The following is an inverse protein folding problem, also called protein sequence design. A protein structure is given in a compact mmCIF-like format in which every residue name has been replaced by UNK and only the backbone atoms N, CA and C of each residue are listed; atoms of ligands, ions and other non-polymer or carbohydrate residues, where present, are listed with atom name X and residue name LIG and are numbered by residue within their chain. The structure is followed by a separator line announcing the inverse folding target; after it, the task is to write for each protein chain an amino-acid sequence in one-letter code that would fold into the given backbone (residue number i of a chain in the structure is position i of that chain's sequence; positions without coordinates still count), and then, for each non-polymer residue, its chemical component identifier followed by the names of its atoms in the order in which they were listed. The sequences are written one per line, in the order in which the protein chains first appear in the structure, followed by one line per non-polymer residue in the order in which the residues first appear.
data_IF_698239390755
#
_entry.id   IF_698239390755
#
_cell.length_a   1.000
_cell.length_b   1.000
_cell.length_c   1.000
_cell.angle_alpha   90.00
_cell.angle_beta   90.00
_cell.angle_gamma   90.00
#
_symmetry.space_group_name_H-M   'P 1'
#
loop_
_entity.id
_entity.type
_entity.pdbx_description
1 polymer ?
#
# COMPACT_ATOMS: atom_id res chain seq x y z
N UNK A 1 -25.49 10.19 12.09
CA UNK A 1 -25.17 11.17 12.68
C UNK A 1 -23.44 10.94 12.15
N UNK A 2 -23.13 11.75 11.48
CA UNK A 2 -21.27 11.60 11.21
C UNK A 2 -20.06 11.90 12.21
N UNK A 3 -19.17 11.22 12.50
CA UNK A 3 -18.47 11.98 13.33
C UNK A 3 -17.57 13.19 13.13
N UNK A 4 -18.01 13.55 13.95
CA UNK A 4 -17.37 15.50 13.70
C UNK A 4 -15.84 16.01 12.99
N UNK A 5 -14.70 14.75 13.80
CA UNK A 5 -13.66 15.03 13.42
C UNK A 5 -13.03 14.02 11.94
N UNK A 6 -13.16 12.94 12.33
CA UNK A 6 -12.84 12.04 10.81
C UNK A 6 -13.71 12.35 9.98
N UNK A 7 -15.22 12.33 9.83
CA UNK A 7 -16.24 11.88 8.91
C UNK A 7 -16.12 11.03 8.10
N UNK A 8 -15.68 9.75 8.45
CA UNK A 8 -15.99 8.62 7.69
C UNK A 8 -16.44 7.44 8.96
N UNK A 9 -16.97 7.43 9.92
CA UNK A 9 -17.60 6.79 10.56
C UNK A 9 -19.22 7.61 10.75
N UNK A 10 -19.72 6.47 10.36
CA UNK A 10 -21.75 6.67 10.58
C UNK A 10 -22.14 6.70 11.77
N UNK A 11 -23.14 6.50 12.69
CA UNK A 11 -23.59 6.37 13.96
C UNK A 11 -24.86 6.47 14.02
N UNK A 12 -25.98 5.69 14.51
CA UNK A 12 -27.10 6.38 15.06
C UNK A 12 -27.53 7.07 15.28
N UNK A 13 -26.80 7.45 16.49
CA UNK A 13 -27.23 8.15 17.35
C UNK A 13 -25.47 8.77 17.98
N UNK A 14 -25.47 9.73 18.78
CA UNK A 14 -24.38 10.07 19.85
C UNK A 14 -24.18 8.93 21.21
N UNK A 15 -24.98 8.17 21.38
CA UNK A 15 -24.95 7.23 22.57
C UNK A 15 -23.81 6.11 21.50
N UNK A 16 -24.23 5.53 20.15
CA UNK A 16 -23.72 4.99 19.84
C UNK A 16 -22.17 5.40 19.13
N UNK A 17 -21.68 6.78 19.31
CA UNK A 17 -20.83 7.27 18.87
C UNK A 17 -19.74 7.21 19.79
N UNK A 18 -20.55 7.33 21.32
CA UNK A 18 -19.75 7.41 22.34
C UNK A 18 -19.33 5.90 23.02
N UNK A 19 -19.94 5.18 22.55
CA UNK A 19 -19.91 3.83 22.96
C UNK A 19 -18.38 2.92 21.96
N UNK A 20 -18.45 3.16 20.17
CA UNK A 20 -17.13 2.90 19.47
C UNK A 20 -16.29 4.62 19.94
N UNK A 21 -16.61 5.20 20.91
CA UNK A 21 -15.14 5.74 21.23
C UNK A 21 -14.09 5.56 21.34
N UNK A 22 -13.58 4.27 22.04
CA UNK A 22 -12.81 3.39 22.92
C UNK A 22 -11.72 3.11 21.87
N UNK A 23 -12.89 2.37 20.77
CA UNK A 23 -12.08 1.56 19.69
C UNK A 23 -11.78 2.51 18.34
N UNK A 24 -13.11 3.95 18.48
CA UNK A 24 -12.64 4.49 17.35
C UNK A 24 -11.68 5.81 17.05
N UNK A 25 -11.66 6.33 18.59
CA UNK A 25 -10.80 7.19 18.97
C UNK A 25 -9.19 7.10 18.04
N UNK A 26 -8.16 6.18 17.98
CA UNK A 26 -7.08 5.85 17.62
C UNK A 26 -7.49 6.21 15.30
N UNK A 27 -8.86 5.37 15.29
CA UNK A 27 -8.42 5.51 13.78
C UNK A 27 -9.46 6.91 13.56
N UNK A 28 -10.08 7.53 14.67
CA UNK A 28 -10.46 8.83 14.32
C UNK A 28 -9.30 9.95 14.10
N UNK A 29 -8.32 9.32 15.43
CA UNK A 29 -7.25 10.88 15.18
C UNK A 29 -6.15 10.24 13.95
N UNK A 30 -6.36 9.24 12.77
CA UNK A 30 -5.46 9.03 12.01
C UNK A 30 -5.97 9.57 10.36
N UNK A 31 -7.20 10.18 10.91
CA UNK A 31 -8.37 10.76 9.70
C UNK A 31 -7.64 12.15 9.82
N UNK A 32 -6.99 12.71 10.36
CA UNK A 32 -6.26 13.82 10.20
C UNK A 32 -4.94 13.02 8.85
N UNK A 33 -5.16 12.92 7.62
CA UNK A 33 -4.94 11.94 7.33
C UNK A 33 -4.10 13.12 6.73
N UNK A 34 -3.13 13.89 6.28
CA UNK A 34 -2.02 14.41 5.42
C UNK A 34 -2.03 14.08 3.65
N UNK A 35 -2.46 12.55 3.65
CA UNK A 35 -2.28 12.35 2.50
C UNK A 35 -3.64 11.52 2.02
N UNK A 36 -3.86 11.78 0.65
CA UNK A 36 -4.60 11.61 -0.47
C UNK A 36 -5.12 10.16 -0.51
N UNK A 37 -5.83 8.67 -0.17
CA UNK A 37 -5.45 7.75 -0.49
C UNK A 37 -6.08 7.71 -2.35
N UNK A 38 -6.99 8.17 -2.58
CA UNK A 38 -7.08 7.94 -3.87
C UNK A 38 -5.61 8.73 -5.05
N UNK A 39 -5.14 9.59 -4.31
CA UNK A 39 -4.18 10.18 -5.12
C UNK A 39 -2.58 8.84 -4.88
N UNK A 40 -2.69 8.30 -3.45
CA UNK A 40 -1.43 7.33 -3.29
C UNK A 40 -2.16 6.04 -4.13
N UNK A 41 -3.56 5.20 -4.48
CA UNK A 41 -3.50 4.63 -5.37
C UNK A 41 -3.65 4.66 -6.67
N UNK A 42 -3.85 6.06 -7.14
CA UNK A 42 -2.72 7.07 -8.80
C UNK A 42 -1.80 6.76 -9.18
N UNK A 43 -1.01 7.04 -8.24
CA UNK A 43 0.32 7.01 -8.33
C UNK A 43 0.97 5.50 -8.05
N UNK A 44 0.33 4.40 -7.75
CA UNK A 44 0.50 3.37 -7.51
C UNK A 44 0.55 2.50 -8.69
N UNK A 45 -0.62 3.13 -9.43
CA UNK A 45 -1.36 2.36 -10.46
C UNK A 45 0.00 2.73 -12.22
N UNK A 46 0.12 4.15 -11.66
CA UNK A 46 0.91 4.68 -12.47
C UNK A 46 2.05 4.64 -12.84
N UNK A 47 2.93 4.96 -12.24
CA UNK A 47 4.35 4.76 -11.57
C UNK A 47 4.30 2.80 -12.39
N UNK A 48 5.38 2.80 -13.21
CA UNK A 48 5.54 1.47 -13.72
C UNK A 48 5.95 0.72 -13.05
N UNK A 49 7.37 1.58 -12.26
CA UNK A 49 7.99 0.85 -11.42
C UNK A 49 7.71 0.29 -10.02
N UNK A 50 6.50 1.10 -9.26
CA UNK A 50 6.02 0.63 -7.99
C UNK A 50 4.53 -0.21 -8.52
N UNK A 51 4.17 -0.43 -9.64
CA UNK A 51 3.21 -1.09 -10.24
C UNK A 51 3.73 -2.44 -10.22
N UNK A 52 4.64 -2.35 -11.36
CA UNK A 52 5.78 -4.02 -11.50
C UNK A 52 5.78 -4.74 -10.02
N UNK A 53 6.56 -4.00 -9.12
CA UNK A 53 7.03 -4.34 -7.89
C UNK A 53 5.66 -5.06 -7.15
N UNK A 54 4.33 -4.23 -6.77
CA UNK A 54 3.11 -4.30 -6.45
C UNK A 54 2.67 -5.65 -7.35
N UNK A 55 2.57 -5.74 -8.20
CA UNK A 55 1.94 -6.85 -9.09
C UNK A 55 3.03 -8.41 -8.71
N UNK A 56 4.87 -8.33 -8.59
CA UNK A 56 5.39 -8.72 -8.45
C UNK A 56 5.34 -9.28 -6.91
N UNK A 57 4.72 -8.88 -5.84
CA UNK A 57 4.13 -9.40 -4.53
C UNK A 57 2.66 -9.84 -4.76
N UNK A 58 2.09 -9.59 -5.42
CA UNK A 58 0.57 -10.50 -5.85
C UNK A 58 1.17 -12.05 -6.55
N UNK A 59 2.22 -12.12 -7.34
CA UNK A 59 2.47 -13.37 -8.04
C UNK A 59 2.98 -14.23 -7.27
N UNK A 60 3.81 -13.96 -5.97
CA UNK A 60 4.25 -14.49 -5.38
C UNK A 60 3.69 -14.68 -4.06
N UNK A 61 2.41 -14.13 -3.17
CA UNK A 61 1.92 -14.05 -2.46
C UNK A 61 0.62 -15.02 -2.56
N UNK A 62 0.13 -15.65 -3.84
CA UNK A 62 -0.92 -16.13 -4.78
C UNK A 62 -0.19 -17.43 -5.59
N UNK A 63 0.71 -17.55 -5.67
CA UNK A 63 1.33 -18.42 -6.56
C UNK A 63 1.03 -18.36 -7.82
N UNK A 64 0.98 -17.14 -8.32
CA UNK A 64 0.09 -16.83 -9.73
C UNK A 64 0.28 -17.37 -10.94
N UNK A 65 1.69 -18.12 -10.72
CA UNK A 65 2.45 -18.72 -11.56
C UNK A 65 2.08 -19.62 -11.93
N UNK A 66 1.63 -20.79 -11.01
CA UNK A 66 0.83 -22.26 -10.57
C UNK A 66 -0.84 -21.74 -11.26
N UNK A 67 -0.95 -21.05 -10.34
CA UNK A 67 -2.35 -21.03 -10.53
C UNK A 67 -3.25 -19.09 -11.08
N UNK A 68 -3.29 -18.82 -12.30
CA UNK A 68 -3.40 -17.40 -12.62
C UNK A 68 -5.07 -16.98 -11.99
N UNK A 69 -5.68 -17.90 -10.94
CA UNK A 69 -6.97 -17.27 -10.84
C UNK A 69 -7.83 -16.36 -11.75
N UNK A 70 -8.02 -16.72 -13.28
CA UNK A 70 -8.98 -16.24 -13.75
C UNK A 70 -10.15 -15.96 -13.39
N UNK A 71 -11.14 -16.55 -12.68
CA UNK A 71 -12.47 -16.65 -12.80
C UNK A 71 -12.53 -16.26 -11.33
N UNK A 72 -11.92 -16.13 -10.45
CA UNK A 72 -12.38 -15.37 -9.09
C UNK A 72 -11.05 -14.39 -8.69
N UNK A 73 -11.59 -13.39 -7.82
CA UNK A 73 -10.66 -12.03 -7.18
C UNK A 73 -9.81 -13.38 -6.18
N UNK A 74 -8.58 -12.38 -5.97
CA UNK A 74 -7.89 -12.33 -4.89
C UNK A 74 -7.46 -10.94 -4.44
N UNK A 75 -7.32 -11.15 -2.96
CA UNK A 75 -7.03 -9.27 -2.62
C UNK A 75 -6.07 -9.64 -1.70
N UNK A 76 -4.92 -8.49 -1.14
CA UNK A 76 -3.92 -8.12 -0.75
C UNK A 76 -4.16 -6.58 0.07
N UNK A 77 -4.02 -6.31 1.36
CA UNK A 77 -4.07 -5.14 2.34
C UNK A 77 -2.45 -4.78 1.98
N UNK A 78 -2.37 -3.52 1.54
CA UNK A 78 -1.27 -3.19 1.32
C UNK A 78 -1.47 -2.15 2.84
N UNK A 79 -0.91 -2.07 3.79
CA UNK A 79 -0.78 -0.60 4.65
C UNK A 79 0.62 0.11 4.73
N UNK A 80 -0.05 1.29 4.23
CA UNK A 80 0.90 2.31 4.23
C UNK A 80 1.32 3.36 5.49
N UNK A 81 2.21 3.66 5.79
CA UNK A 81 2.54 4.50 6.75
C UNK A 81 2.84 6.34 5.96
N UNK A 82 3.40 6.88 7.00
CA UNK A 82 4.01 8.50 6.51
C UNK A 82 5.05 8.28 7.65
N UNK A 83 6.86 8.44 6.64
CA UNK A 83 7.88 8.58 7.65
C UNK A 83 8.23 10.14 7.42
N UNK A 84 9.10 10.24 7.83
CA UNK A 84 10.23 11.31 7.54
C UNK A 84 11.15 10.82 6.57
N UNK A 85 11.07 12.26 5.72
CA UNK A 85 12.55 11.72 4.35
C UNK A 85 13.39 11.84 4.76
N UNK A 86 13.97 12.51 5.91
CA UNK A 86 15.17 12.45 6.62
C UNK A 86 15.73 11.63 7.62
N UNK A 87 16.71 11.19 7.65
CA UNK A 87 17.46 10.03 8.62
C UNK A 87 17.34 10.36 9.90
N UNK A 88 17.55 11.57 9.93
CA UNK A 88 17.86 12.11 11.63
C UNK A 88 16.86 12.56 12.71
N UNK A 89 15.88 12.96 11.45
CA UNK A 89 14.27 13.38 12.12
C UNK A 89 13.90 12.37 12.68
N UNK A 90 13.43 11.10 11.43
CA UNK A 90 13.39 9.97 11.83
C UNK A 90 14.14 9.41 13.51
N UNK A 91 15.49 9.46 13.53
CA UNK A 91 15.65 8.84 14.61
C UNK A 91 15.44 9.82 15.91
N UNK A 92 15.36 10.40 15.53
CA UNK A 92 14.89 11.34 16.94
C UNK A 92 13.45 11.11 17.13
N UNK A 93 12.40 11.10 16.46
CA UNK A 93 10.72 10.50 17.02
C UNK A 93 11.03 8.88 17.33
N UNK A 94 11.67 8.27 16.38
CA UNK A 94 11.80 6.88 17.38
C UNK A 94 12.28 7.16 18.63
N UNK A 95 13.29 7.64 18.76
CA UNK A 95 13.83 7.73 20.31
C UNK A 95 12.94 8.44 21.74
N UNK A 96 11.84 8.71 21.19
CA UNK A 96 10.98 9.34 21.92
C UNK A 96 11.26 11.25 22.40
N UNK A 97 12.07 11.42 21.05
CA UNK A 97 12.57 12.82 21.30
C UNK A 97 11.23 13.90 21.06
N UNK A 98 12.08 15.03 20.32
CA UNK A 98 10.98 15.93 20.11
C UNK A 98 10.57 15.67 18.54
N UNK A 99 9.48 16.06 18.12
CA UNK A 99 9.40 16.16 16.55
C UNK A 99 9.86 17.24 15.80
N UNK A 100 10.14 17.72 15.29
CA UNK A 100 10.44 19.11 14.90
C UNK A 100 9.20 19.40 14.10
N UNK A 101 9.24 21.05 13.94
CA UNK A 101 7.81 21.41 13.33
C UNK A 101 8.06 21.57 11.91
N UNK A 102 7.50 21.08 10.61
CA UNK A 102 7.36 21.23 9.72
C UNK A 102 8.09 19.81 9.01
N UNK A 103 8.27 18.73 9.76
CA UNK A 103 9.08 17.91 8.98
C UNK A 103 8.28 17.49 7.60
N UNK A 104 9.32 17.27 6.92
CA UNK A 104 8.98 16.80 5.37
C UNK A 104 8.75 14.99 5.65
N UNK A 105 7.93 14.41 5.15
CA UNK A 105 7.47 13.33 5.07
C UNK A 105 7.23 12.38 4.11
N UNK A 106 7.30 11.40 3.58
CA UNK A 106 7.10 10.24 2.95
C UNK A 106 6.10 9.43 3.02
N UNK A 107 5.27 8.59 1.98
CA UNK A 107 4.76 7.52 2.01
C UNK A 107 5.68 6.62 1.96
N UNK A 108 5.39 5.39 2.86
CA UNK A 108 6.34 4.37 2.99
C UNK A 108 4.80 2.85 2.94
N UNK A 109 5.38 1.85 2.09
CA UNK A 109 4.52 0.56 2.32
C UNK A 109 5.26 -0.13 3.56
N UNK A 110 4.46 -0.62 4.52
CA UNK A 110 4.81 -0.94 5.88
C UNK A 110 4.59 -2.53 5.41
N UNK A 111 3.06 -2.86 5.09
CA UNK A 111 3.08 -4.04 5.10
C UNK A 111 2.26 -5.06 4.04
N UNK A 112 2.43 -6.19 3.25
CA UNK A 112 1.49 -6.74 2.37
C UNK A 112 1.06 -7.88 2.88
N UNK A 113 -0.32 -7.77 3.42
CA UNK A 113 -0.96 -9.13 3.62
C UNK A 113 -1.98 -9.80 2.72
N UNK A 114 -2.26 -11.39 2.37
CA UNK A 114 -2.50 -11.82 1.61
C UNK A 114 -4.01 -12.11 2.52
N UNK A 115 -5.21 -11.43 2.04
CA UNK A 115 -6.83 -11.08 2.80
C UNK A 115 -7.01 -12.96 2.16
N UNK A 116 -7.89 -13.73 3.42
CA UNK A 116 -8.35 -14.51 3.09
C UNK A 116 -9.78 -14.27 1.55
N UNK A 117 -10.21 -15.33 1.00
CA UNK A 117 -11.60 -15.39 0.55
C UNK A 117 -13.05 -14.85 1.06
N UNK A 118 -12.98 -15.13 2.07
CA UNK A 118 -13.90 -13.95 2.98
C UNK A 118 -14.01 -12.95 3.43
N UNK A 119 -13.20 -12.19 2.90
CA UNK A 119 -12.90 -10.60 2.90
C UNK A 119 -13.68 -10.37 1.94
N UNK A 120 -13.72 -10.65 0.71
CA UNK A 120 -14.45 -10.23 -0.59
C UNK A 120 -15.80 -10.15 -0.32
N UNK A 121 -16.10 -8.93 -0.32
CA UNK A 121 -17.32 -8.37 -0.12
C UNK A 121 -18.07 -8.02 -1.47
N UNK A 122 -19.13 -7.95 -1.76
CA UNK A 122 -20.02 -8.00 -3.17
C UNK A 122 -19.71 -6.69 -3.62
N UNK A 123 -19.04 -5.12 -3.13
CA UNK A 123 -18.39 -4.09 -3.33
C UNK A 123 -17.04 -4.51 -4.29
N UNK A 124 -16.19 -4.98 -3.60
CA UNK A 124 -14.96 -5.93 -4.04
C UNK A 124 -15.21 -6.79 -5.07
N UNK A 125 -16.65 -7.37 -5.49
CA UNK A 125 -16.03 -8.23 -6.43
C UNK A 125 -16.41 -7.36 -7.37
N UNK A 126 -17.34 -6.03 -7.41
CA UNK A 126 -18.05 -5.49 -8.69
C UNK A 126 -16.33 -4.59 -8.89
N UNK A 127 -15.75 -4.14 -8.08
CA UNK A 127 -14.15 -3.50 -8.48
C UNK A 127 -13.50 -4.91 -9.66
N UNK A 128 -13.69 -5.93 -9.03
CA UNK A 128 -13.29 -6.79 -9.87
C UNK A 128 -13.56 -7.08 -10.74
N UNK A 129 -14.80 -7.15 -10.95
CA UNK A 129 -15.24 -7.51 -11.98
C UNK A 129 -15.01 -6.06 -13.14
N UNK A 130 -14.96 -5.04 -12.88
CA UNK A 130 -14.57 -4.01 -13.73
C UNK A 130 -13.19 -3.80 -13.69
N UNK A 131 -12.31 -4.40 -13.78
CA UNK A 131 -11.14 -4.75 -13.62
C UNK A 131 -10.97 -5.68 -14.91
N UNK A 132 -11.82 -7.06 -15.02
CA UNK A 132 -11.81 -7.74 -15.55
C UNK A 132 -12.38 -7.70 -17.08
N UNK A 133 -13.42 -6.53 -16.85
CA UNK A 133 -14.01 -6.01 -18.43
C UNK A 133 -13.13 -5.00 -18.81
N UNK A 134 -11.82 -4.44 -18.20
CA UNK A 134 -11.13 -3.88 -19.38
C UNK A 134 -10.11 -4.35 -19.40
N UNK A 135 -9.64 -5.98 -19.19
CA UNK A 135 -8.54 -6.89 -19.92
C UNK A 135 -8.95 -7.40 -20.63
N UNK A 136 -10.68 -7.95 -20.23
CA UNK A 136 -11.28 -8.43 -21.82
C UNK A 136 -11.14 -7.98 -23.44
N UNK A 137 -11.30 -6.28 -23.27
CA UNK A 137 -11.52 -5.54 -24.57
C UNK A 137 -10.17 -5.79 -25.05
N UNK A 138 -8.84 -6.23 -24.60
CA UNK A 138 -7.50 -6.21 -24.84
C UNK A 138 -7.15 -7.24 -25.13
N UNK A 139 -7.18 -7.18 -26.56
CA UNK A 139 -6.04 -9.63 -26.55
C UNK A 139 -5.16 -10.03 -25.90
N UNK A 140 -4.35 -9.20 -25.86
CA UNK A 140 -3.00 -9.08 -25.21
C UNK A 140 -3.05 -9.47 -23.72
N UNK A 141 -4.31 -8.35 -22.91
CA UNK A 141 -4.34 -9.16 -21.66
C UNK A 141 -5.54 -9.88 -21.21
N UNK A 142 -5.87 -10.64 -22.25
CA UNK A 142 -7.50 -11.39 -21.77
C UNK A 142 -7.32 -12.28 -20.70
N UNK A 143 -6.03 -13.23 -20.59
CA UNK A 143 -5.62 -13.76 -19.77
C UNK A 143 -4.44 -13.27 -18.42
N UNK A 144 -4.85 -12.19 -18.34
CA UNK A 144 -4.39 -11.34 -17.24
C UNK A 144 -4.61 -11.62 -16.05
N UNK A 145 -4.37 -12.28 -14.88
CA UNK A 145 -4.94 -12.26 -13.12
C UNK A 145 -5.54 -10.64 -12.92
N UNK A 146 -6.35 -10.43 -12.29
CA UNK A 146 -7.21 -9.39 -11.62
C UNK A 146 -6.59 -9.69 -9.97
N UNK A 147 -6.00 -8.97 -9.24
CA UNK A 147 -6.29 -8.82 -7.82
C UNK A 147 -7.41 -7.48 -7.29
N UNK A 148 -7.41 -7.54 -6.42
CA UNK A 148 -7.42 -6.19 -5.32
C UNK A 148 -6.63 -5.69 -4.72
N UNK A 149 -5.98 -4.68 -4.59
CA UNK A 149 -5.44 -3.69 -3.90
C UNK A 149 -6.25 -3.35 -2.53
N UNK A 150 -5.94 -3.57 -1.75
CA UNK A 150 -6.99 -3.00 -0.18
C UNK A 150 -5.89 -1.95 0.23
N UNK A 151 -5.73 -0.94 -0.40
CA UNK A 151 -4.61 -0.18 0.21
C UNK A 151 -5.52 0.68 1.55
N UNK A 152 -4.52 0.77 2.70
CA UNK A 152 -4.53 0.77 4.31
C UNK A 152 -4.12 1.74 4.99
N UNK A 153 -4.59 2.50 5.61
CA UNK A 153 -3.06 3.29 6.46
C UNK A 153 -4.03 3.52 7.98
N UNK A 154 -3.03 3.14 8.64
CA UNK A 154 -3.52 3.33 10.46
C UNK A 154 -4.56 2.67 10.68
N UNK A 155 -5.04 1.11 10.01
CA UNK A 155 -5.89 0.43 9.64
C UNK A 155 -7.34 1.18 9.63
N UNK A 156 -7.38 2.07 9.14
CA UNK A 156 -8.73 2.82 9.42
C UNK A 156 -9.23 3.26 7.82
N UNK A 157 -8.29 4.15 7.38
CA UNK A 157 -8.31 4.40 6.44
C UNK A 157 -8.47 3.68 5.16
N UNK A 158 -9.19 2.84 4.18
CA UNK A 158 -9.14 1.83 3.29
C UNK A 158 -9.74 2.63 1.67
N UNK A 159 -9.00 2.22 0.43
CA UNK A 159 -8.69 2.63 -0.93
C UNK A 159 -9.15 1.37 -1.47
N UNK A 160 -9.71 0.85 -2.03
CA UNK A 160 -9.81 -0.66 -2.75
C UNK A 160 -9.57 -0.23 -4.35
N UNK A 161 -8.92 -0.70 -4.89
CA UNK A 161 -8.83 -0.78 -6.56
C UNK A 161 -8.22 -2.18 -7.19
N UNK A 162 -8.44 -2.44 -8.60
CA UNK A 162 -8.42 -3.57 -9.35
C UNK A 162 -6.41 -3.31 -9.54
N UNK A 163 -5.83 -4.75 -9.33
CA UNK A 163 -4.52 -4.46 -9.92
C UNK A 163 -4.55 -5.43 -11.31
N UNK A 164 -4.02 -5.16 -12.37
CA UNK A 164 -3.69 -6.08 -13.38
C UNK A 164 -2.27 -7.04 -13.40
N UNK A 165 -2.20 -7.97 -13.44
CA UNK A 165 -1.23 -8.93 -13.12
C UNK A 165 -0.63 -9.15 -15.05
N UNK A 166 0.63 -8.00 -15.69
CA UNK A 166 1.10 -8.06 -16.87
C UNK A 166 1.62 -9.40 -17.17
N UNK A 167 1.29 -9.91 -18.11
CA UNK A 167 2.23 -11.06 -18.80
C UNK A 167 3.81 -11.05 -18.65
N UNK A 168 4.18 -9.61 -19.12
CA UNK A 168 5.10 -9.31 -18.91
C UNK A 168 6.01 -9.76 -17.38
N UNK A 169 5.59 -9.31 -16.32
CA UNK A 169 5.32 -9.30 -15.14
C UNK A 169 5.75 -11.28 -14.29
N UNK A 170 4.70 -11.66 -15.17
CA UNK A 170 4.93 -13.26 -14.98
C UNK A 170 6.05 -13.78 -15.46
N UNK A 171 6.54 -13.58 -16.33
CA UNK A 171 7.54 -13.96 -17.42
C UNK A 171 9.11 -13.62 -16.53
N UNK A 172 8.63 -12.33 -16.25
CA UNK A 172 9.92 -11.76 -15.08
C UNK A 172 10.32 -12.25 -14.41
N UNK A 173 9.12 -12.96 -13.47
CA UNK A 173 9.20 -13.68 -11.97
C UNK A 173 8.99 -15.13 -12.38
N UNK A 174 9.20 -15.50 -13.60
CA UNK A 174 9.35 -17.20 -14.29
C UNK A 174 10.88 -17.47 -14.13
N UNK A 175 11.44 -16.31 -15.22
CA UNK A 175 12.73 -16.68 -15.66
C UNK A 175 13.79 -15.53 -14.48
N UNK A 176 13.40 -14.70 -13.87
CA UNK A 176 14.45 -14.26 -13.34
C UNK A 176 13.80 -14.09 -11.88
N UNK A 177 14.30 -14.95 -10.46
CA UNK A 177 14.05 -15.33 -9.33
C UNK A 177 14.74 -14.45 -8.70
N UNK A 178 15.99 -13.65 -8.79
CA UNK A 178 16.51 -13.37 -7.89
C UNK A 178 16.75 -11.46 -8.19
N UNK A 179 16.70 -10.48 -6.85
CA UNK A 179 17.04 -9.29 -7.40
C UNK A 179 18.92 -9.16 -6.48
N UNK A 180 19.38 -8.16 -7.44
CA UNK A 180 20.87 -7.66 -6.82
C UNK A 180 20.38 -6.76 -5.72
N UNK A 181 21.05 -7.50 -3.94
CA UNK A 181 20.38 -6.46 -2.88
C UNK A 181 22.20 -5.91 -2.92
N UNK A 182 22.03 -4.85 -2.65
CA UNK A 182 23.60 -3.51 -2.22
C UNK A 182 23.43 -3.54 -0.88
N UNK A 183 23.99 -3.73 0.24
CA UNK A 183 24.25 -3.28 1.29
C UNK A 183 25.09 -2.19 1.12
N UNK A 184 24.22 -0.90 2.03
CA UNK A 184 24.93 0.39 1.66
C UNK A 184 26.13 0.74 2.95
N UNK A 185 26.19 -0.36 4.14
CA UNK A 185 27.27 -0.05 5.17
C UNK A 185 28.61 -0.68 4.54
N UNK A 186 28.45 -2.39 3.75
CA UNK A 186 29.78 -3.18 3.44
C UNK A 186 29.82 -2.75 1.66
N UNK A 187 29.11 -2.10 1.17
CA UNK A 187 28.52 -1.82 -0.64
C UNK A 187 28.74 -3.36 -1.41
N UNK A 188 28.72 -4.54 -0.58
CA UNK A 188 28.89 -5.62 -1.09
C UNK A 188 27.03 -5.97 -1.80
N UNK A 189 27.43 -6.36 -2.92
CA UNK A 189 26.35 -6.87 -3.50
C UNK A 189 25.92 -8.56 -3.41
N UNK A 190 24.51 -8.41 -2.90
CA UNK A 190 24.53 -10.57 -2.96
C UNK A 190 22.86 -10.64 -3.69
N UNK A 191 23.19 -11.57 -4.32
CA UNK A 191 21.65 -12.02 -4.70
C UNK A 191 20.90 -12.93 -4.26
N UNK A 192 19.62 -12.20 -3.93
CA UNK A 192 18.69 -12.49 -2.83
C UNK A 192 17.39 -12.93 -3.91
N UNK A 193 16.74 -14.26 -3.74
CA UNK A 193 15.44 -14.20 -4.11
C UNK A 193 14.30 -13.25 -3.95
N UNK A 194 13.40 -13.26 -5.07
CA UNK A 194 12.35 -12.21 -5.29
C UNK A 194 11.15 -12.80 -4.13
N UNK A 195 11.76 -12.08 -3.31
CA UNK A 195 10.14 -12.42 -2.36
C UNK A 195 9.29 -10.60 -1.93
N UNK A 196 8.39 -10.96 -1.10
CA UNK A 196 7.75 -9.66 -0.70
C UNK A 196 8.40 -8.69 0.05
N UNK A 197 9.46 -8.91 1.04
CA UNK A 197 10.36 -8.02 1.74
C UNK A 197 10.55 -7.29 1.15
N UNK A 198 11.76 -7.91 -0.17
CA UNK A 198 12.70 -7.26 -0.90
C UNK A 198 11.58 -6.46 -2.19
N UNK A 199 10.62 -6.97 -2.82
CA UNK A 199 9.69 -6.06 -3.63
C UNK A 199 9.34 -4.87 -2.42
N UNK A 200 8.49 -4.75 -1.83
CA UNK A 200 8.16 -3.84 -0.84
C UNK A 200 9.58 -2.81 -0.03
N UNK A 201 11.13 -3.44 0.09
CA UNK A 201 12.07 -2.63 0.33
C UNK A 201 11.97 -1.64 -1.31
N UNK A 202 11.72 -2.62 -2.46
CA UNK A 202 12.64 -1.69 -3.56
C UNK A 202 11.15 -0.24 -3.90
N UNK A 203 10.21 -0.74 -3.65
CA UNK A 203 8.98 0.35 -3.58
C UNK A 203 9.90 1.23 -2.72
N UNK A 204 9.82 1.20 -1.50
CA UNK A 204 10.13 2.44 -0.26
C UNK A 204 11.62 2.83 -0.84
N UNK A 205 12.53 2.26 -1.48
CA UNK A 205 13.55 3.01 -1.79
C UNK A 205 13.65 3.83 -3.02
N UNK A 206 12.79 3.50 -3.87
CA UNK A 206 12.30 4.04 -5.32
C UNK A 206 11.28 5.49 -4.56
N UNK A 207 10.62 5.42 -3.51
CA UNK A 207 9.93 6.34 -3.26
C UNK A 207 10.98 7.68 -2.58
N UNK A 208 11.89 6.63 -1.60
CA UNK A 208 12.93 7.55 -0.71
C UNK A 208 13.54 8.40 -1.75
N UNK A 209 13.92 7.84 -2.87
CA UNK A 209 14.69 8.91 -3.74
C UNK A 209 14.21 9.70 -4.68
N UNK A 210 12.62 9.83 -4.72
CA UNK A 210 11.99 10.68 -5.17
C UNK A 210 12.01 12.06 -4.23
N UNK A 211 13.33 12.70 -4.29
CA UNK A 211 13.76 14.23 -3.52
C UNK A 211 12.84 15.17 -4.14
N UNK A 212 12.41 15.32 -5.63
CA UNK A 212 11.78 16.28 -6.03
C UNK A 212 10.14 16.06 -6.28
N UNK A 213 9.54 14.91 -5.84
CA UNK A 213 8.10 14.84 -5.34
C UNK A 213 7.58 14.40 -6.87
N UNK A 214 8.10 13.94 -7.90
CA UNK A 214 7.33 13.52 -8.98
C UNK A 214 6.45 12.57 -8.79
N UNK A 215 6.55 11.58 -7.57
CA UNK A 215 5.31 10.70 -7.54
C UNK A 215 4.47 11.54 -7.27
N UNK A 216 4.52 12.38 -5.79
CA UNK A 216 3.83 12.74 -5.01
C UNK A 216 3.25 12.48 -3.79
N UNK A 217 4.27 12.02 -3.87
CA UNK A 217 3.97 10.66 -2.18
C UNK A 217 5.00 11.15 -0.94
N UNK A 218 5.37 12.37 -1.53
CA UNK A 218 5.53 13.63 -0.21
C UNK A 218 4.55 14.33 0.69
N UNK A 219 4.52 15.08 1.90
CA UNK A 219 3.75 15.02 2.78
C UNK A 219 3.98 15.98 3.90
N UNK A 220 3.85 16.31 5.07
CA UNK A 220 4.08 16.86 6.02
C UNK A 220 3.30 15.87 7.08
N UNK A 221 4.42 15.69 7.63
CA UNK A 221 3.70 14.38 9.40
C UNK A 221 2.68 14.93 9.94
N UNK A 222 1.77 14.48 10.24
CA UNK A 222 0.70 14.84 11.13
C UNK A 222 1.16 13.91 12.89
N UNK A 223 0.65 14.87 14.04
CA UNK A 223 0.66 13.80 15.21
C UNK A 223 0.66 12.53 15.07
N UNK A 224 -0.60 12.37 14.81
CA UNK A 224 -1.17 10.90 13.93
C UNK A 224 0.23 10.28 13.32
N UNK A 225 0.93 10.14 12.74
CA UNK A 225 2.02 10.01 11.86
C UNK A 225 3.13 9.63 12.98
N UNK A 226 3.35 10.80 13.70
CA UNK A 226 4.51 10.61 14.50
C UNK A 226 4.10 9.37 15.83
N UNK A 227 3.10 9.58 16.32
CA UNK A 227 2.33 8.70 17.40
C UNK A 227 2.72 7.01 16.95
N UNK A 228 2.42 6.85 15.37
CA UNK A 228 2.89 5.39 14.95
C UNK A 228 4.56 4.98 14.63
N UNK A 229 5.55 5.78 14.96
CA UNK A 229 6.74 5.62 14.80
C UNK A 229 7.35 5.44 16.37
N UNK A 230 6.68 6.08 17.13
CA UNK A 230 6.96 5.98 18.78
C UNK A 230 6.67 4.40 19.08
#
# INVERSE_FOLDING_TARGET
RRCGKCKHACYCSKECQKADWPTHKTACSAADSSVNMMKIAQTLDASTFLNMQLQGAFISAFDLLRDPRLDRPFAARVDIGVEPAHLMAFMQIYRGGTCPENVEAMVQVNAFTPLPDAWITPQATRIWRSGRERVASTPELASSPVGLVVLSKANALVQIFPIIIFPQMMNIMRNSPTFQRVSSLTRTSTSVPVDIPGLMMMMNKHIRADEKNKLSMRTEMTPGDVQVIR
#
